data_IF_340345308101
#
_entry.id   IF_340345308101
#
_cell.length_a   1.000
_cell.length_b   1.000
_cell.length_c   1.000
_cell.angle_alpha   90.00
_cell.angle_beta   90.00
_cell.angle_gamma   90.00
#
_symmetry.space_group_name_H-M   'P 1'
#
loop_
_entity.id
_entity.type
_entity.pdbx_description
1 polymer ?
#
# COMPACT_ATOMS: atom_id res chain seq x y z
N UNK A 1 -69.32 -31.29 34.04
CA UNK A 1 -67.67 -31.59 35.06
C UNK A 1 -66.59 -31.46 33.92
N UNK A 2 -65.85 -30.32 33.69
CA UNK A 2 -64.53 -30.01 34.06
C UNK A 2 -63.83 -30.68 33.20
N UNK A 3 -62.36 -30.19 32.74
CA UNK A 3 -61.44 -28.96 32.90
C UNK A 3 -60.52 -28.71 32.10
N UNK A 4 -60.53 -27.97 31.74
CA UNK A 4 -59.46 -27.22 31.15
C UNK A 4 -57.78 -27.95 31.00
N UNK A 5 -57.18 -27.88 30.87
CA UNK A 5 -55.56 -27.55 31.26
C UNK A 5 -54.88 -26.12 29.97
N UNK A 6 -54.72 -25.46 29.94
CA UNK A 6 -54.15 -24.75 30.07
C UNK A 6 -52.63 -24.96 28.82
N UNK A 7 -53.06 -23.65 27.44
CA UNK A 7 -52.14 -23.21 26.58
C UNK A 7 -50.62 -23.13 27.71
N UNK A 8 -49.54 -23.70 27.54
CA UNK A 8 -48.29 -23.30 27.34
C UNK A 8 -47.62 -22.64 26.43
N UNK A 9 -47.15 -21.49 26.35
CA UNK A 9 -46.88 -20.91 25.20
C UNK A 9 -44.83 -20.72 25.41
N UNK A 10 -44.29 -21.51 24.80
CA UNK A 10 -42.86 -21.63 25.07
C UNK A 10 -42.34 -20.28 24.29
N UNK A 11 -41.93 -19.58 25.30
CA UNK A 11 -41.00 -18.46 25.33
C UNK A 11 -39.53 -17.83 23.97
N UNK A 12 -39.88 -17.03 23.62
CA UNK A 12 -38.71 -16.77 22.16
C UNK A 12 -37.39 -16.61 22.96
N UNK A 13 -36.74 -17.46 23.45
CA UNK A 13 -34.85 -17.31 23.48
C UNK A 13 -34.33 -16.90 22.27
N UNK A 14 -33.63 -16.37 22.25
CA UNK A 14 -32.15 -16.48 21.77
C UNK A 14 -32.07 -16.74 20.61
N UNK A 15 -32.05 -15.52 20.07
CA UNK A 15 -31.14 -15.44 18.42
C UNK A 15 -30.33 -14.59 18.82
N UNK A 16 -28.87 -15.72 18.59
CA UNK A 16 -27.95 -15.43 19.05
C UNK A 16 -27.48 -14.26 17.77
N UNK A 17 -26.75 -13.36 17.24
CA UNK A 17 -26.50 -12.83 16.54
C UNK A 17 -25.58 -13.65 15.73
N UNK A 18 -25.10 -14.21 14.73
CA UNK A 18 -24.08 -14.75 14.14
C UNK A 18 -23.16 -13.22 13.50
N UNK A 19 -21.43 -13.63 14.35
CA UNK A 19 -20.60 -12.86 14.15
C UNK A 19 -20.22 -12.64 12.56
N UNK A 20 -20.71 -13.71 11.88
CA UNK A 20 -20.02 -13.89 10.41
C UNK A 20 -21.08 -13.21 9.07
N UNK A 21 -20.64 -11.42 9.20
CA UNK A 21 -21.34 -10.67 8.89
C UNK A 21 -21.49 -9.41 8.71
N UNK A 22 -20.24 -8.69 8.72
CA UNK A 22 -19.76 -7.43 8.72
C UNK A 22 -18.53 -7.44 7.47
N UNK A 23 -19.51 -7.19 6.31
CA UNK A 23 -18.99 -7.30 5.02
C UNK A 23 -18.11 -5.67 4.72
N UNK A 24 -16.67 -5.59 5.05
CA UNK A 24 -16.12 -4.14 4.81
C UNK A 24 -16.28 -3.70 3.57
N UNK A 25 -16.77 -2.93 3.99
CA UNK A 25 -17.63 -1.38 2.60
C UNK A 25 -15.91 -1.06 1.95
N UNK A 26 -16.21 -0.93 0.54
CA UNK A 26 -15.82 -0.20 -0.21
C UNK A 26 -14.12 0.57 0.38
N UNK A 27 -12.81 0.37 0.81
CA UNK A 27 -12.06 1.20 0.96
C UNK A 27 -11.39 0.66 2.14
N UNK A 28 -11.74 -0.25 3.53
CA UNK A 28 -10.48 -0.27 4.49
C UNK A 28 -9.78 -1.21 3.74
N UNK A 29 -8.12 -0.97 4.89
CA UNK A 29 -7.24 -1.83 3.92
C UNK A 29 -7.50 -3.24 4.83
N UNK A 30 -7.52 -4.28 4.07
CA UNK A 30 -7.78 -5.81 4.83
C UNK A 30 -6.49 -5.64 5.32
N UNK A 31 -6.75 -5.90 6.52
CA UNK A 31 -5.22 -6.46 7.79
C UNK A 31 -4.41 -8.08 6.49
N UNK A 32 -3.35 -7.70 6.61
CA UNK A 32 -2.61 -8.80 5.79
C UNK A 32 -2.47 -9.78 6.67
N UNK A 33 -2.83 -10.64 5.69
CA UNK A 33 -2.88 -12.70 5.99
C UNK A 33 -1.02 -12.74 6.21
N UNK A 34 -0.50 -13.30 6.98
CA UNK A 34 0.56 -13.70 7.31
C UNK A 34 0.95 -14.91 6.32
N UNK A 35 0.48 -14.88 5.28
CA UNK A 35 0.94 -15.81 3.77
C UNK A 35 0.60 -15.49 2.27
N UNK A 36 0.22 -13.99 2.23
CA UNK A 36 -0.01 -13.26 0.99
C UNK A 36 1.40 -13.00 0.84
N UNK A 37 2.21 -13.70 -0.20
CA UNK A 37 3.00 -13.80 -1.22
C UNK A 37 3.07 -12.51 -2.45
N UNK A 38 2.17 -12.51 -2.93
CA UNK A 38 2.07 -11.89 -3.71
C UNK A 38 1.66 -9.98 -3.65
N UNK A 39 1.63 -9.88 -1.81
CA UNK A 39 1.92 -8.41 -1.95
C UNK A 39 2.40 -8.07 -1.05
N UNK A 40 3.05 -6.87 -0.67
CA UNK A 40 3.42 -6.35 0.23
C UNK A 40 2.95 -5.27 1.14
N UNK A 41 2.58 -4.91 2.43
CA UNK A 41 1.63 -4.31 2.68
C UNK A 41 2.79 -3.47 4.00
N UNK A 42 2.92 -2.50 4.32
CA UNK A 42 3.24 -1.93 4.93
C UNK A 42 2.39 -0.34 5.66
N UNK A 43 2.01 -0.37 6.84
CA UNK A 43 1.92 1.31 7.85
C UNK A 43 2.32 1.91 8.40
N UNK A 44 2.32 3.60 8.12
CA UNK A 44 3.00 3.72 9.28
C UNK A 44 2.00 5.28 9.59
N UNK A 45 2.00 5.32 11.15
CA UNK A 45 1.62 7.04 11.48
C UNK A 45 2.32 7.79 11.02
N UNK A 46 2.09 8.90 10.67
CA UNK A 46 2.78 9.98 10.54
C UNK A 46 2.69 11.24 11.17
N UNK A 47 3.02 11.94 11.82
CA UNK A 47 2.63 13.00 12.95
C UNK A 47 2.56 14.64 12.04
N UNK A 48 2.19 14.06 10.70
CA UNK A 48 2.20 15.33 9.75
C UNK A 48 0.37 15.02 9.09
N UNK A 49 -0.05 16.03 9.02
CA UNK A 49 -1.71 16.14 8.29
C UNK A 49 -1.37 15.66 6.96
N UNK A 50 -2.30 15.04 6.49
CA UNK A 50 -2.57 14.49 4.95
C UNK A 50 -1.71 15.33 3.61
N UNK A 51 -2.13 16.90 3.67
CA UNK A 51 -1.81 17.84 2.61
C UNK A 51 -0.37 17.81 2.41
N UNK A 52 0.29 17.58 3.97
CA UNK A 52 1.70 17.82 3.86
C UNK A 52 2.49 16.50 3.02
N UNK A 53 1.80 15.35 3.85
CA UNK A 53 2.28 13.99 3.34
C UNK A 53 2.22 14.19 1.81
N UNK A 54 1.03 14.21 1.16
CA UNK A 54 0.70 14.05 -0.05
C UNK A 54 1.86 15.34 -0.51
N UNK A 55 2.08 16.58 -0.50
CA UNK A 55 3.35 17.01 -1.10
C UNK A 55 4.63 16.54 -1.60
N UNK A 56 5.01 15.82 0.02
CA UNK A 56 5.68 14.66 -0.29
C UNK A 56 5.92 13.46 -1.07
N UNK A 57 4.53 13.45 -1.58
CA UNK A 57 4.56 12.30 -2.43
C UNK A 57 4.61 12.60 -3.70
N UNK A 58 4.07 14.12 -4.08
CA UNK A 58 3.59 14.70 -5.89
C UNK A 58 4.58 15.71 -6.24
N UNK A 59 5.27 16.50 -5.06
CA UNK A 59 5.88 17.49 -5.60
C UNK A 59 7.07 16.77 -5.71
N UNK A 60 7.59 17.39 -7.26
CA UNK A 60 8.83 16.80 -7.52
C UNK A 60 10.13 16.96 -6.51
N UNK A 61 11.07 18.38 -5.75
CA UNK A 61 11.62 18.57 -5.13
C UNK A 61 11.37 18.21 -3.87
N UNK A 62 10.61 17.75 -3.50
CA UNK A 62 10.17 17.52 -2.18
C UNK A 62 10.45 15.38 -2.26
N UNK A 63 9.94 15.04 -3.65
CA UNK A 63 10.19 13.81 -3.52
C UNK A 63 11.37 13.01 -3.68
N UNK A 64 12.23 13.91 -4.62
CA UNK A 64 13.58 13.97 -4.65
C UNK A 64 14.33 13.48 -3.29
N UNK A 65 13.95 14.26 -2.02
CA UNK A 65 14.87 14.40 -1.16
C UNK A 65 15.01 13.19 -0.24
N UNK A 66 14.00 12.44 -0.59
CA UNK A 66 13.74 10.70 -0.41
C UNK A 66 13.40 9.80 -0.90
N UNK A 67 13.11 9.93 -2.37
CA UNK A 67 13.12 8.85 -2.98
C UNK A 67 14.50 8.71 -3.73
N UNK A 68 14.58 7.66 -5.07
CA UNK A 68 15.50 7.43 -5.68
C UNK A 68 15.67 8.51 -6.97
N UNK A 69 16.95 8.94 -7.31
CA UNK A 69 17.09 9.50 -8.24
C UNK A 69 16.60 9.38 -9.45
N UNK A 70 16.12 10.64 -10.01
CA UNK A 70 15.13 10.22 -11.06
C UNK A 70 13.60 10.81 -10.79
N UNK A 71 13.66 10.88 -9.44
CA UNK A 71 12.61 11.00 -8.86
C UNK A 71 11.75 12.67 -9.06
N UNK A 72 12.91 13.45 -9.32
CA UNK A 72 13.07 14.80 -9.97
C UNK A 72 12.35 15.32 -11.35
N UNK A 73 11.70 13.97 -12.29
CA UNK A 73 11.33 14.40 -13.26
C UNK A 73 9.75 13.58 -13.38
N UNK A 74 9.06 13.13 -12.05
CA UNK A 74 8.05 13.16 -11.66
C UNK A 74 6.95 14.47 -12.09
N UNK A 75 5.59 13.56 -12.82
CA UNK A 75 4.41 15.03 -12.66
C UNK A 75 3.08 13.90 -12.21
N UNK A 76 2.28 14.76 -11.89
CA UNK A 76 1.16 14.56 -10.98
C UNK A 76 0.26 14.03 -12.49
N UNK A 77 0.07 13.31 -13.44
CA UNK A 77 -0.60 13.26 -14.60
C UNK A 77 -0.37 11.72 -14.74
N UNK A 78 -1.75 11.21 -14.93
CA UNK A 78 -2.45 10.01 -14.93
C UNK A 78 -1.71 9.30 -16.46
N UNK A 79 -0.72 8.77 -16.51
CA UNK A 79 0.14 7.89 -17.84
C UNK A 79 1.57 8.67 -18.17
N UNK A 80 1.85 9.54 -17.04
CA UNK A 80 3.07 10.10 -17.14
C UNK A 80 4.25 8.94 -16.91
N UNK A 81 5.42 8.79 -17.27
CA UNK A 81 6.31 8.20 -17.20
C UNK A 81 7.80 8.68 -16.68
N UNK A 82 8.33 8.28 -15.58
CA UNK A 82 9.48 8.76 -15.64
C UNK A 82 10.52 7.68 -14.93
N UNK A 83 11.49 7.59 -14.76
CA UNK A 83 13.15 6.53 -14.74
C UNK A 83 13.64 6.39 -13.15
N UNK A 84 13.23 5.78 -12.40
CA UNK A 84 14.83 6.23 -11.44
C UNK A 84 15.86 4.91 -11.67
N UNK A 85 16.76 5.74 -10.93
CA UNK A 85 17.92 5.00 -10.65
C UNK A 85 18.29 4.56 -9.05
N UNK A 86 18.78 3.11 -9.68
CA UNK A 86 19.16 2.52 -7.91
C UNK A 86 20.29 1.66 -8.45
N UNK A 87 21.46 1.17 -7.44
CA UNK A 87 22.38 0.43 -7.51
C UNK A 87 21.82 -1.14 -7.84
N UNK A 88 22.11 -1.69 -9.22
CA UNK A 88 21.94 -2.86 -9.69
C UNK A 88 22.43 -4.04 -8.91
N UNK A 89 21.60 -5.24 -8.82
CA UNK A 89 21.48 -6.34 -7.97
C UNK A 89 21.16 -7.48 -8.74
N UNK A 90 22.59 -7.67 -9.23
CA UNK A 90 22.79 -8.83 -10.48
C UNK A 90 21.43 -10.06 -9.94
N UNK A 91 22.51 -10.60 -8.48
CA UNK A 91 21.57 -11.54 -7.43
C UNK A 91 19.58 -11.73 -7.94
N UNK A 92 19.65 -10.55 -7.79
CA UNK A 92 17.71 -10.27 -7.88
C UNK A 92 17.52 -9.58 -9.08
N UNK A 93 18.07 -10.06 -10.20
CA UNK A 93 17.74 -10.08 -11.51
C UNK A 93 17.98 -8.29 -11.96
N UNK A 94 18.01 -7.21 -11.07
CA UNK A 94 17.46 -6.20 -10.98
C UNK A 94 18.68 -4.87 -11.67
N UNK A 95 18.52 -4.61 -13.03
CA UNK A 95 19.33 -3.92 -13.59
C UNK A 95 19.61 -2.36 -12.75
N UNK A 96 19.29 -2.04 -12.08
CA UNK A 96 19.09 -0.47 -11.45
C UNK A 96 18.47 0.57 -11.44
N UNK A 97 17.48 0.31 -13.03
CA UNK A 97 16.90 1.14 -13.52
C UNK A 97 15.21 0.84 -13.42
N UNK A 98 14.25 1.44 -12.93
CA UNK A 98 13.03 1.31 -13.02
C UNK A 98 12.08 2.22 -13.76
N UNK A 99 11.28 1.46 -14.22
CA UNK A 99 10.23 2.41 -15.46
C UNK A 99 9.18 3.08 -14.42
N UNK A 100 9.02 3.81 -14.18
CA UNK A 100 7.56 4.28 -13.45
C UNK A 100 6.21 4.79 -14.04
N UNK A 101 5.24 4.58 -13.89
CA UNK A 101 3.98 5.39 -14.57
C UNK A 101 2.87 5.44 -13.52
N UNK A 102 2.33 6.52 -13.55
CA UNK A 102 1.24 6.90 -13.32
C UNK A 102 0.09 6.37 -13.36
N UNK A 103 -0.79 5.57 -12.67
CA UNK A 103 -2.09 4.89 -13.03
C UNK A 103 -3.49 5.49 -12.35
N UNK A 104 -3.04 6.22 -11.41
CA UNK A 104 -4.38 7.16 -10.95
C UNK A 104 -3.95 7.87 -9.39
N UNK A 105 -4.49 8.87 -9.20
CA UNK A 105 -4.11 9.37 -7.80
C UNK A 105 -6.09 9.97 -7.47
N UNK A 106 -6.07 10.22 -6.28
CA UNK A 106 -7.02 10.89 -5.70
C UNK A 106 -6.50 11.89 -4.71
N UNK A 107 -6.24 13.47 -5.05
CA UNK A 107 -5.62 14.37 -4.12
C UNK A 107 -5.59 14.03 -2.75
N UNK A 108 -4.52 14.06 -1.91
CA UNK A 108 -4.44 13.96 -0.46
C UNK A 108 -5.17 12.55 -0.02
N UNK A 109 -5.25 11.55 -1.14
CA UNK A 109 -5.67 9.99 -1.13
C UNK A 109 -5.39 9.44 -1.31
N UNK A 110 -5.20 9.41 -2.22
CA UNK A 110 -4.29 7.75 -3.05
C UNK A 110 -3.28 8.39 -3.94
N UNK A 111 -2.50 7.76 -4.34
CA UNK A 111 -1.60 7.76 -5.66
C UNK A 111 -1.30 6.35 -6.15
N UNK A 112 -1.55 5.33 -6.94
CA UNK A 112 -1.18 4.34 -7.40
C UNK A 112 -0.48 4.57 -8.82
N UNK A 113 0.94 3.96 -9.02
CA UNK A 113 1.74 3.98 -10.08
C UNK A 113 2.22 2.17 -10.24
N UNK A 114 2.38 2.38 -11.89
CA UNK A 114 2.89 1.03 -12.01
C UNK A 114 4.82 1.21 -11.89
N UNK A 115 4.95 -0.02 -11.26
CA UNK A 115 6.71 -0.31 -10.96
C UNK A 115 7.59 -1.23 -11.49
N UNK A 116 8.52 -1.29 -12.55
CA UNK A 116 8.86 -2.30 -13.46
C UNK A 116 10.51 -1.90 -13.38
N UNK A 117 11.15 -3.05 -13.28
CA UNK A 117 12.43 -2.94 -14.20
C UNK A 117 12.69 -2.37 -15.19
N UNK A 118 13.02 -1.95 -15.83
CA UNK A 118 13.59 -1.12 -17.52
C UNK A 118 14.16 -2.46 -18.57
N UNK A 119 15.34 -2.69 -17.88
CA UNK A 119 15.71 -3.82 -18.71
C UNK A 119 15.55 -5.15 -18.62
N UNK A 120 14.97 -5.97 -17.43
CA UNK A 120 14.22 -7.20 -17.17
C UNK A 120 13.40 -7.90 -18.58
N UNK A 121 14.30 -9.13 -18.66
CA UNK A 121 13.95 -10.11 -19.97
C UNK A 121 12.45 -10.10 -19.43
N UNK A 122 11.96 -10.06 -18.25
CA UNK A 122 10.30 -10.16 -18.08
C UNK A 122 10.44 -9.30 -17.36
N UNK A 123 9.40 -7.90 -17.65
CA UNK A 123 9.21 -7.45 -16.79
C UNK A 123 8.16 -7.46 -15.99
N UNK A 124 8.08 -8.13 -14.73
CA UNK A 124 7.33 -8.24 -13.41
C UNK A 124 6.64 -6.27 -14.09
N UNK A 125 4.98 -6.88 -14.03
CA UNK A 125 4.17 -5.51 -13.64
C UNK A 125 3.54 -5.10 -12.37
N UNK A 126 4.17 -4.92 -11.28
CA UNK A 126 4.21 -4.22 -10.45
C UNK A 126 3.33 -2.94 -10.44
N UNK A 127 2.65 -2.64 -9.07
CA UNK A 127 1.77 -1.63 -8.86
C UNK A 127 2.01 -1.66 -7.08
N UNK A 128 2.53 -0.14 -6.98
CA UNK A 128 2.08 0.53 -5.76
C UNK A 128 1.10 1.55 -5.58
N UNK A 129 0.26 1.16 -4.61
CA UNK A 129 -0.39 2.12 -3.96
C UNK A 129 0.09 2.87 -2.50
N UNK A 130 0.20 4.25 -2.87
CA UNK A 130 -0.01 4.84 -1.03
C UNK A 130 -1.41 5.05 -0.90
N UNK A 131 -2.17 5.07 -0.06
CA UNK A 131 -2.96 5.66 0.66
C UNK A 131 -2.86 6.21 1.87
N UNK A 132 -3.26 7.46 1.93
CA UNK A 132 -3.56 8.56 3.22
C UNK A 132 -5.00 8.51 3.59
N UNK A 133 -4.77 8.61 5.31
CA UNK A 133 -5.89 9.04 5.77
C UNK A 133 -5.63 9.40 7.30
N UNK A 134 -6.86 10.32 7.77
CA UNK A 134 -6.15 10.74 8.73
C UNK A 134 -6.32 10.29 9.96
N UNK A 135 -5.39 10.70 10.67
CA UNK A 135 -5.81 10.31 12.43
C UNK A 135 -4.89 11.24 13.02
N UNK A 136 -6.34 11.60 13.99
CA UNK A 136 -6.06 12.86 14.89
C UNK A 136 -5.77 13.60 13.62
N UNK A 137 -3.84 14.38 14.25
CA UNK A 137 -3.78 15.52 13.52
C UNK A 137 -3.24 14.87 12.24
N UNK A 138 -2.36 13.82 12.18
CA UNK A 138 -1.65 13.13 11.48
C UNK A 138 -1.51 12.42 10.41
N UNK A 139 -1.28 11.20 10.12
CA UNK A 139 -1.37 10.67 8.86
C UNK A 139 -1.68 9.67 9.32
N UNK A 140 -2.34 8.02 8.62
CA UNK A 140 -1.76 6.99 8.97
C UNK A 140 -1.68 6.51 7.28
N UNK A 141 -0.48 6.35 6.80
CA UNK A 141 -0.17 6.23 5.85
C UNK A 141 -0.15 4.85 5.50
N UNK A 142 -0.88 3.91 4.30
CA UNK A 142 -0.63 2.97 3.56
C UNK A 142 -0.01 2.71 2.69
N UNK A 143 0.74 1.81 2.11
CA UNK A 143 1.83 1.71 1.06
C UNK A 143 0.98 -0.33 1.12
N UNK A 144 0.65 -0.66 -0.41
CA UNK A 144 0.24 -1.67 -1.06
C UNK A 144 1.41 -1.74 -1.99
N UNK A 145 2.20 -2.78 -1.84
CA UNK A 145 2.82 -3.26 -3.68
C UNK A 145 2.91 -4.43 -3.45
N UNK A 146 1.80 -4.77 -4.74
CA UNK A 146 1.14 -5.62 -5.34
C UNK A 146 1.64 -6.35 -7.01
N UNK A 147 0.98 -7.55 -7.16
CA UNK A 147 1.58 -7.66 -8.50
C UNK A 147 2.65 -8.86 -8.54
N UNK A 148 3.42 -9.32 -7.50
CA UNK A 148 4.73 -10.58 -7.39
C UNK A 148 3.55 -12.03 -7.38
N UNK A 149 4.77 -12.29 -8.44
CA UNK A 149 4.39 -14.04 -8.32
C UNK A 149 5.25 -14.58 -8.04
N UNK A 150 4.70 -15.56 -6.80
CA UNK A 150 5.35 -16.73 -6.01
C UNK A 150 5.37 -17.88 -6.26
N UNK A 151 5.54 -18.17 -7.58
CA UNK A 151 6.06 -19.54 -8.03
C UNK A 151 7.51 -19.03 -9.13
N UNK A 152 7.68 -17.73 -9.38
CA UNK A 152 9.23 -16.91 -9.28
C UNK A 152 10.39 -16.66 -8.40
N UNK A 153 11.00 -17.59 -8.09
CA UNK A 153 11.90 -17.48 -7.16
C UNK A 153 12.48 -16.21 -7.07
N UNK A 154 13.10 -14.94 -8.57
CA UNK A 154 13.42 -14.23 -8.92
C UNK A 154 12.57 -13.28 -8.28
N UNK A 155 11.10 -13.40 -8.48
CA UNK A 155 10.24 -12.43 -8.04
C UNK A 155 9.83 -12.43 -6.29
N UNK A 156 10.29 -13.11 -5.57
CA UNK A 156 10.37 -13.75 -4.41
C UNK A 156 11.53 -13.38 -3.72
N UNK A 157 12.77 -13.29 -4.26
CA UNK A 157 13.78 -12.82 -3.88
C UNK A 157 13.73 -10.84 -3.89
N UNK A 158 13.30 -10.29 -5.01
CA UNK A 158 12.70 -9.35 -5.34
C UNK A 158 12.19 -8.86 -3.76
N UNK A 159 10.99 -9.55 -3.87
CA UNK A 159 9.83 -9.23 -3.04
C UNK A 159 10.58 -8.63 -1.42
N UNK A 160 11.80 -9.78 -1.11
CA UNK A 160 12.25 -9.90 0.18
C UNK A 160 12.92 -8.58 0.49
N UNK A 161 13.31 -8.68 -0.73
CA UNK A 161 14.50 -6.79 -1.08
C UNK A 161 13.37 -6.29 -0.35
N UNK A 162 12.63 -5.96 -1.23
CA UNK A 162 11.91 -4.81 -1.18
C UNK A 162 10.80 -4.39 0.32
N UNK A 163 9.72 -5.59 0.73
CA UNK A 163 10.38 -5.45 1.83
C UNK A 163 10.70 -5.09 3.13
N UNK A 164 11.93 -5.43 3.17
CA UNK A 164 13.27 -5.25 3.94
C UNK A 164 13.05 -3.31 3.43
N UNK A 165 13.29 -3.03 2.57
CA UNK A 165 13.61 -1.87 1.95
C UNK A 165 12.52 -0.44 2.31
N UNK A 166 11.07 -0.85 2.25
CA UNK A 166 10.32 -0.28 2.70
C UNK A 166 10.10 -0.04 3.99
N UNK A 167 10.32 -1.29 4.93
CA UNK A 167 9.79 -0.57 6.09
C UNK A 167 11.14 0.11 6.85
N UNK A 168 12.78 -0.61 6.44
CA UNK A 168 13.80 0.26 7.09
C UNK A 168 14.11 1.55 6.73
N UNK A 169 14.15 1.55 5.28
CA UNK A 169 14.63 2.85 4.77
C UNK A 169 13.90 4.23 4.22
N UNK A 170 12.90 3.68 3.07
CA UNK A 170 12.16 4.21 2.24
C UNK A 170 10.92 5.37 3.57
N UNK A 171 10.31 4.59 4.67
CA UNK A 171 9.25 5.54 5.19
C UNK A 171 9.94 5.88 6.70
N UNK A 172 11.15 5.72 6.63
CA UNK A 172 12.43 6.44 7.28
C UNK A 172 13.09 8.22 6.89
N UNK A 173 13.32 7.86 5.32
CA UNK A 173 13.25 8.77 4.53
C UNK A 173 12.71 10.28 4.41
N UNK A 174 11.39 9.02 4.22
CA UNK A 174 9.81 9.98 3.69
C UNK A 174 9.52 10.82 5.27
N UNK A 175 9.83 10.36 6.15
CA UNK A 175 9.34 11.10 7.30
C UNK A 175 10.67 12.17 8.13
N UNK A 176 11.46 11.46 7.61
CA UNK A 176 12.91 12.72 7.18
C UNK A 176 12.34 13.90 6.98
N UNK A 177 12.47 13.76 5.56
CA UNK A 177 11.79 14.46 4.72
C UNK A 177 10.79 15.44 4.96
N UNK A 178 9.54 14.80 5.63
CA UNK A 178 8.37 15.43 6.26
C UNK A 178 9.16 16.95 7.46
N UNK A 179 9.71 15.95 8.02
CA UNK A 179 10.41 16.87 9.57
C UNK A 179 11.38 18.11 8.98
N UNK A 180 11.67 18.21 7.83
CA UNK A 180 12.37 19.50 7.51
C UNK A 180 11.62 20.23 6.63
N UNK A 181 10.42 19.87 5.87
CA UNK A 181 9.27 21.15 5.38
C UNK A 181 8.86 21.87 6.31
#
# INVERSE_FOLDING_TARGET
>A
MNSDPQDANPDPQDANPDPRGANPGPGSPVPASDGDLTTIRVAQFLPHPPAKVWRALTEPELLAQWQMPGSEDFRLEVGHRYTLTAVPRPNANFSGIVDVRVLAYEPERMLSVRWADANAPRSADWTITWRLEQEGRGTRLFLVHEGFDPDDPTQMMARKIMDGGWRSHVMRSLGNALDRM
#
